data_IF_118856386683
#
_entry.id   IF_118856386683
#
_cell.length_a   1.000
_cell.length_b   1.000
_cell.length_c   1.000
_cell.angle_alpha   90.00
_cell.angle_beta   90.00
_cell.angle_gamma   90.00
#
_symmetry.space_group_name_H-M   'P 1'
#
loop_
_entity.id
_entity.type
_entity.pdbx_description
1 polymer ?
#
# COMPACT_ATOMS: atom_id res chain seq x y z
N UNK A 1 39.61 45.75 26.39
CA UNK A 1 38.91 45.48 25.79
C UNK A 1 38.91 43.64 25.68
N UNK A 2 39.54 43.29 26.53
CA UNK A 2 40.07 42.08 26.30
C UNK A 2 39.37 40.68 27.41
N UNK A 3 38.50 41.37 27.88
CA UNK A 3 37.71 40.70 29.26
C UNK A 3 36.04 40.35 28.55
N UNK A 4 35.68 41.05 27.73
CA UNK A 4 34.00 40.82 27.23
C UNK A 4 33.94 39.88 26.04
N UNK A 5 35.20 39.42 25.05
CA UNK A 5 34.86 38.50 23.93
C UNK A 5 35.12 37.05 24.78
N UNK A 6 34.86 36.91 25.82
CA UNK A 6 35.19 35.54 26.28
C UNK A 6 33.82 34.85 27.57
N UNK A 7 32.97 36.01 27.74
CA UNK A 7 31.52 35.86 28.03
C UNK A 7 30.94 35.22 27.12
N UNK A 8 30.73 35.94 25.79
CA UNK A 8 30.19 35.96 24.79
C UNK A 8 29.90 34.47 23.89
N UNK A 9 31.20 34.04 24.08
CA UNK A 9 31.86 32.58 23.43
C UNK A 9 31.29 31.57 24.72
N UNK A 10 31.31 31.87 25.71
CA UNK A 10 31.18 30.35 26.56
C UNK A 10 28.95 30.80 26.86
N UNK A 11 28.42 32.21 26.53
CA UNK A 11 27.01 31.45 26.29
C UNK A 11 26.56 31.01 25.15
N UNK A 12 27.60 31.57 24.02
CA UNK A 12 26.94 30.72 22.35
C UNK A 12 27.85 29.50 22.86
N UNK A 13 28.36 28.65 23.28
CA UNK A 13 28.58 26.80 23.32
C UNK A 13 27.50 26.43 24.24
N UNK A 14 27.36 27.29 25.38
CA UNK A 14 26.03 26.72 26.54
C UNK A 14 24.89 26.39 25.52
N UNK A 15 23.95 27.67 24.61
CA UNK A 15 23.51 27.62 24.08
C UNK A 15 23.13 26.69 23.19
N UNK A 16 24.03 26.27 22.22
CA UNK A 16 24.30 25.22 21.27
C UNK A 16 24.54 24.27 21.62
N UNK A 17 24.83 23.59 23.16
CA UNK A 17 24.59 22.59 23.70
C UNK A 17 23.17 21.88 24.12
N UNK A 18 22.35 23.09 24.70
CA UNK A 18 21.13 23.16 24.85
C UNK A 18 20.44 22.52 23.57
N UNK A 19 20.30 23.21 22.49
CA UNK A 19 19.79 22.97 21.35
C UNK A 19 20.16 21.56 20.76
N UNK A 20 20.85 20.90 20.84
CA UNK A 20 21.62 19.81 20.53
C UNK A 20 20.76 18.72 21.31
N UNK A 21 20.63 18.84 22.91
CA UNK A 21 19.68 18.09 23.66
C UNK A 21 18.73 17.69 23.36
N UNK A 22 17.90 19.01 22.76
CA UNK A 22 16.16 19.03 23.07
C UNK A 22 15.84 17.96 21.49
N UNK A 23 16.39 18.19 20.64
CA UNK A 23 16.32 17.28 19.51
C UNK A 23 16.61 15.42 19.84
N UNK A 24 17.44 15.03 20.57
CA UNK A 24 17.75 13.43 21.00
C UNK A 24 17.29 13.42 22.16
N UNK A 25 16.37 13.99 22.95
CA UNK A 25 15.41 13.52 23.86
C UNK A 25 13.87 13.18 23.39
N UNK A 26 13.76 13.89 22.28
CA UNK A 26 12.51 13.65 21.66
C UNK A 26 12.10 12.09 20.79
N UNK A 27 13.18 11.76 19.90
CA UNK A 27 13.46 10.41 19.61
C UNK A 27 13.19 9.52 20.44
N UNK A 28 13.73 9.58 21.29
CA UNK A 28 13.50 8.14 22.17
C UNK A 28 12.24 8.19 22.92
N UNK A 29 11.33 9.13 22.50
CA UNK A 29 10.22 9.39 23.52
C UNK A 29 9.05 8.23 22.29
N UNK A 30 9.65 8.84 21.16
CA UNK A 30 8.54 8.12 20.15
C UNK A 30 8.25 7.10 19.89
N UNK A 31 9.26 6.06 19.61
CA UNK A 31 9.52 4.47 19.31
C UNK A 31 8.70 4.23 20.37
N UNK A 32 9.55 4.59 21.41
CA UNK A 32 8.77 4.06 23.42
C UNK A 32 7.36 4.12 23.33
N UNK A 33 6.47 5.03 23.49
CA UNK A 33 5.52 5.73 23.45
C UNK A 33 4.54 4.17 22.08
N UNK A 34 4.91 4.13 21.04
CA UNK A 34 4.70 3.47 20.15
C UNK A 34 4.06 2.17 20.92
N UNK A 35 5.46 1.50 20.97
CA UNK A 35 5.71 0.50 21.35
C UNK A 35 4.87 0.03 22.47
N UNK A 36 4.71 1.00 23.44
CA UNK A 36 3.55 0.90 24.38
C UNK A 36 2.07 0.82 24.27
N UNK A 37 1.68 1.79 23.19
CA UNK A 37 0.41 2.01 22.64
C UNK A 37 -0.04 0.60 21.72
N UNK A 38 1.07 0.09 21.23
CA UNK A 38 1.02 -1.19 20.52
C UNK A 38 0.73 -2.56 20.77
N UNK A 39 0.91 -2.78 22.36
CA UNK A 39 0.96 -4.15 22.82
C UNK A 39 -0.19 -3.82 23.95
N UNK A 40 -1.37 -2.89 23.89
CA UNK A 40 -2.20 -2.41 24.12
C UNK A 40 -3.40 -3.46 23.08
N UNK A 41 -3.43 -4.40 23.90
CA UNK A 41 -4.60 -5.44 23.18
C UNK A 41 -5.83 -5.25 22.38
N UNK A 42 -6.59 -4.24 23.62
CA UNK A 42 -7.80 -3.66 23.67
C UNK A 42 -7.79 -1.91 22.20
N UNK A 43 -6.51 -2.03 21.82
CA UNK A 43 -6.65 -0.64 20.37
C UNK A 43 -5.94 -1.65 18.73
N UNK A 44 -5.26 -3.19 19.14
CA UNK A 44 -5.25 -3.93 17.83
C UNK A 44 -7.09 -4.20 17.87
N UNK A 45 -7.18 -4.04 16.54
CA UNK A 45 -8.41 -5.22 16.05
C UNK A 45 -8.06 -6.66 15.75
N UNK A 46 -8.57 -7.53 16.66
CA UNK A 46 -8.63 -8.64 16.04
C UNK A 46 -9.32 -9.43 15.45
N UNK A 47 -8.84 -9.64 13.94
CA UNK A 47 -9.57 -10.39 13.26
C UNK A 47 -11.19 -11.07 13.13
N UNK A 48 -11.74 -10.23 13.26
CA UNK A 48 -13.38 -10.96 13.30
C UNK A 48 -13.45 -11.69 11.82
N UNK A 49 -14.20 -13.10 12.22
CA UNK A 49 -14.00 -14.17 11.49
C UNK A 49 -14.88 -13.95 10.32
N UNK A 50 -15.03 -12.31 9.44
CA UNK A 50 -15.35 -12.71 8.19
C UNK A 50 -14.47 -12.21 7.01
N UNK A 51 -14.30 -13.38 6.81
CA UNK A 51 -13.06 -14.34 5.76
C UNK A 51 -12.33 -13.21 4.72
N UNK A 52 -11.32 -12.96 4.64
CA UNK A 52 -10.36 -12.41 3.57
C UNK A 52 -10.48 -11.48 2.79
N UNK A 53 -11.79 -11.48 2.32
CA UNK A 53 -12.04 -9.59 1.39
C UNK A 53 -11.99 -8.30 2.26
N UNK A 54 -12.28 -8.68 3.41
CA UNK A 54 -12.31 -7.28 4.28
C UNK A 54 -11.09 -7.04 4.26
N UNK A 55 -10.35 -7.42 4.70
CA UNK A 55 -8.71 -7.11 5.12
C UNK A 55 -7.67 -7.10 3.48
N UNK A 56 -8.30 -8.10 3.00
CA UNK A 56 -8.06 -7.36 1.09
C UNK A 56 -7.96 -6.59 1.04
N UNK A 57 -8.63 -5.42 1.14
CA UNK A 57 -9.04 -3.99 0.56
C UNK A 57 -8.31 -2.84 2.04
N UNK A 58 -7.51 -3.39 3.12
CA UNK A 58 -7.01 -2.52 3.84
C UNK A 58 -5.33 -2.41 3.09
N UNK A 59 -4.90 -4.08 2.71
CA UNK A 59 -3.90 -4.54 1.97
C UNK A 59 -3.20 -3.84 0.95
N UNK A 60 -4.58 -3.57 -0.26
CA UNK A 60 -4.49 -3.26 -1.65
C UNK A 60 -4.06 -1.61 -1.24
N UNK A 61 -4.47 -0.84 -0.50
CA UNK A 61 -5.05 0.38 0.13
C UNK A 61 -3.10 0.97 0.34
N UNK A 62 -2.87 0.09 1.22
CA UNK A 62 -1.44 -0.01 2.43
C UNK A 62 -0.24 0.45 0.88
N UNK A 63 -0.64 -0.92 -0.13
CA UNK A 63 0.33 -0.96 -1.44
C UNK A 63 0.52 0.62 -1.99
N UNK A 64 -0.99 1.38 -2.03
CA UNK A 64 -1.19 2.45 -3.17
C UNK A 64 -0.73 3.33 -1.92
N UNK A 65 -0.92 3.72 -1.20
CA UNK A 65 -0.25 4.62 0.24
C UNK A 65 1.33 4.47 -0.06
N UNK A 66 2.28 3.49 -0.17
CA UNK A 66 3.00 3.68 0.17
C UNK A 66 3.73 4.30 -1.44
N UNK A 67 2.54 4.11 -2.32
CA UNK A 67 3.42 4.57 -3.88
C UNK A 67 3.12 5.87 -4.11
N UNK A 68 2.07 6.26 -3.10
CA UNK A 68 1.52 7.65 -2.87
C UNK A 68 2.89 8.46 -1.95
N UNK A 69 3.08 7.78 -0.83
CA UNK A 69 4.77 8.27 -0.26
C UNK A 69 5.60 8.43 -0.91
N UNK A 70 6.35 7.29 -1.70
CA UNK A 70 7.04 7.60 -2.88
C UNK A 70 7.00 8.27 -3.76
N UNK A 71 6.28 8.63 -4.12
CA UNK A 71 5.97 9.49 -5.69
C UNK A 71 5.85 10.89 -5.23
N UNK A 72 5.56 11.28 -3.73
CA UNK A 72 5.58 12.34 -2.97
C UNK A 72 7.29 12.62 -2.38
N UNK A 73 8.32 11.87 -2.85
CA UNK A 73 9.56 11.62 -2.02
C UNK A 73 8.98 12.11 -0.82
N UNK A 74 8.53 11.40 0.24
CA UNK A 74 8.45 11.52 1.94
C UNK A 74 10.17 10.58 2.05
N UNK A 75 10.99 11.79 2.88
CA UNK A 75 11.96 11.23 3.39
C UNK A 75 12.05 9.67 3.69
N UNK A 76 11.55 9.37 4.36
CA UNK A 76 11.46 8.04 5.24
C UNK A 76 9.60 7.92 5.44
N UNK A 77 9.70 6.51 5.59
CA UNK A 77 7.71 5.81 6.15
C UNK A 77 8.51 5.11 6.73
N UNK A 78 7.08 4.22 7.60
CA UNK A 78 6.83 3.23 8.24
C UNK A 78 5.84 2.77 8.45
N UNK A 79 4.97 1.58 7.62
CA UNK A 79 3.54 1.33 7.95
C UNK A 79 3.46 -0.02 8.91
N UNK A 80 2.69 0.09 10.02
CA UNK A 80 2.54 -1.15 10.87
C UNK A 80 1.44 -1.51 10.69
N UNK A 81 1.16 -2.59 10.57
CA UNK A 81 -0.07 -3.74 10.27
C UNK A 81 -0.67 -4.26 11.63
N UNK A 82 -1.47 -3.72 11.91
CA UNK A 82 -2.71 -4.74 12.87
C UNK A 82 -1.67 -4.08 14.67
N UNK A 83 -1.20 -3.08 14.69
CA UNK A 83 -0.21 -2.71 15.26
C UNK A 83 -1.28 -1.61 16.58
N UNK A 84 -2.09 -0.54 15.63
CA UNK A 84 -2.93 0.24 16.66
C UNK A 84 -3.48 0.67 15.11
N UNK A 85 -5.33 -0.10 15.48
CA UNK A 85 -6.30 0.05 14.22
C UNK A 85 -5.97 -0.80 13.01
N UNK A 86 -6.04 -0.54 11.92
CA UNK A 86 -5.69 -1.41 11.10
C UNK A 86 -4.38 -1.55 10.51
N UNK A 87 -3.93 0.19 9.89
CA UNK A 87 -3.07 0.83 9.29
C UNK A 87 -2.26 1.43 10.71
N UNK A 88 -0.59 1.88 10.88
CA UNK A 88 -0.43 2.70 11.47
C UNK A 88 1.02 3.43 10.42
N UNK A 89 0.92 4.11 10.59
CA UNK A 89 1.87 5.12 9.31
C UNK A 89 2.48 6.05 10.18
N UNK A 90 3.92 6.01 9.95
CA UNK A 90 4.99 6.55 11.07
C UNK A 90 6.18 7.33 9.84
N UNK A 91 6.29 8.63 10.24
CA UNK A 91 7.34 9.72 9.26
C UNK A 91 8.69 9.01 9.08
N UNK A 92 9.12 7.95 10.52
CA UNK A 92 10.28 7.30 10.21
C UNK A 92 10.57 6.14 10.49
N UNK A 93 10.86 5.30 10.06
CA UNK A 93 11.38 4.03 10.44
C UNK A 93 12.21 3.50 11.87
N UNK A 94 13.22 4.56 12.10
CA UNK A 94 14.02 4.52 13.08
C UNK A 94 14.09 5.66 14.34
N UNK A 95 12.93 6.80 14.29
CA UNK A 95 13.04 7.79 14.97
C UNK A 95 12.00 7.98 14.37
N UNK A 96 10.85 7.78 15.03
CA UNK A 96 9.40 8.52 14.47
C UNK A 96 9.39 9.66 15.57
N UNK A 97 8.40 10.64 14.75
CA UNK A 97 8.24 12.01 15.37
C UNK A 97 6.57 12.22 15.65
N UNK A 98 5.70 11.59 14.47
CA UNK A 98 4.62 11.62 14.39
C UNK A 98 3.83 10.28 13.86
N UNK A 99 2.64 10.34 14.17
CA UNK A 99 1.92 8.97 14.22
C UNK A 99 0.30 9.45 13.03
N UNK A 100 0.31 8.29 12.19
CA UNK A 100 -1.06 8.44 11.39
C UNK A 100 -1.51 7.33 11.36
N UNK A 101 -2.57 6.60 12.16
CA UNK A 101 -3.23 5.85 12.28
C UNK A 101 -4.16 5.83 11.66
N UNK A 102 -4.59 4.83 10.70
CA UNK A 102 -5.96 4.62 10.02
C UNK A 102 -7.04 3.34 10.30
N UNK A 103 -8.43 3.70 10.05
CA UNK A 103 -9.36 2.80 10.34
C UNK A 103 -9.73 2.60 8.95
N UNK A 104 -9.26 1.54 8.16
CA UNK A 104 -9.70 1.08 6.56
C UNK A 104 -11.03 0.52 6.69
N UNK A 105 -12.31 0.95 6.12
CA UNK A 105 -13.58 -0.20 5.52
C UNK A 105 -13.95 -0.01 4.61
N UNK A 106 -14.32 -1.39 4.16
CA UNK A 106 -14.68 -1.17 2.66
C UNK A 106 -16.57 -1.32 2.63
N UNK A 107 -16.94 -0.50 1.74
CA UNK A 107 -18.23 -0.76 1.49
C UNK A 107 -18.53 -1.07 0.67
N UNK A 108 -19.62 -2.18 -0.27
CA UNK A 108 -20.13 -2.61 -1.22
C UNK A 108 -20.85 -1.74 -2.40
N UNK A 109 -21.61 -0.93 -0.72
CA UNK A 109 -22.79 0.17 -1.98
C UNK A 109 -23.51 0.92 -0.68
N UNK A 110 -23.69 2.22 -1.09
CA UNK A 110 -24.19 3.38 -0.51
C UNK A 110 -23.31 4.18 0.54
N UNK A 111 -23.93 4.91 1.27
CA UNK A 111 -22.88 5.72 2.43
C UNK A 111 -22.56 5.19 3.86
N UNK A 112 -21.71 5.50 4.71
CA UNK A 112 -21.62 5.43 5.95
C UNK A 112 -22.49 5.88 6.73
N UNK A 113 -23.70 5.19 7.55
CA UNK A 113 -24.40 6.18 8.21
C UNK A 113 -23.66 6.86 9.85
N UNK A 114 -24.32 7.91 10.15
CA UNK A 114 -23.98 8.54 11.43
C UNK A 114 -23.28 7.08 12.60
N UNK A 115 -25.24 6.34 13.02
CA UNK A 115 -24.90 5.52 13.84
C UNK A 115 -23.82 4.52 13.53
N UNK A 116 -23.50 4.12 12.58
CA UNK A 116 -22.55 2.92 12.28
C UNK A 116 -21.20 3.90 12.61
N UNK A 117 -20.63 4.28 12.16
CA UNK A 117 -19.59 5.11 12.66
C UNK A 117 -19.32 5.37 13.94
N UNK A 118 -20.25 6.32 14.57
CA UNK A 118 -20.13 6.49 16.16
C UNK A 118 -20.70 5.90 16.65
N UNK A 119 -21.44 5.02 17.21
CA UNK A 119 -22.23 4.17 17.83
C UNK A 119 -23.38 4.81 18.25
N UNK A 120 -23.88 5.76 17.77
CA UNK A 120 -24.94 7.19 18.30
C UNK A 120 -25.80 7.29 17.54
N UNK A 121 -27.29 7.93 17.94
CA UNK A 121 -28.35 8.13 16.73
C UNK A 121 -28.13 9.66 16.71
N UNK A 122 -28.39 10.06 15.04
CA UNK A 122 -28.19 10.94 14.69
C UNK A 122 -28.74 12.21 15.26
N UNK A 123 -28.92 13.30 15.65
CA UNK A 123 -29.29 14.51 16.01
C UNK A 123 -30.40 14.92 15.50
N UNK A 124 -31.53 14.62 15.95
CA UNK A 124 -33.08 14.74 15.44
C UNK A 124 -33.09 16.48 14.62
N UNK A 125 -33.25 16.79 13.74
CA UNK A 125 -33.73 17.82 13.16
C UNK A 125 -35.02 18.68 14.10
N UNK A 126 -34.64 19.82 14.45
CA UNK A 126 -36.05 21.05 14.99
C UNK A 126 -37.38 19.99 13.91
N UNK A 127 -38.07 19.83 14.39
CA UNK A 127 -39.63 19.62 13.56
C UNK A 127 -40.19 20.59 13.60
N UNK A 128 -40.65 21.90 12.60
CA UNK A 128 -41.55 22.37 12.20
C UNK A 128 -43.07 22.54 12.79
N UNK A 129 -43.29 23.05 14.06
CA UNK A 129 -44.14 23.09 15.17
C UNK A 129 -45.44 22.82 14.21
N UNK A 130 -46.22 21.86 14.19
CA UNK A 130 -47.73 21.51 13.60
C UNK A 130 -48.10 19.56 14.52
N UNK A 131 -48.32 20.01 15.56
CA UNK A 131 -49.07 18.63 16.07
C UNK A 131 -48.26 17.87 16.92
N UNK A 132 -48.54 18.25 18.14
CA UNK A 132 -47.84 17.10 19.18
C UNK A 132 -47.57 16.22 19.70
N UNK A 133 -46.34 15.50 19.78
CA UNK A 133 -46.69 14.76 21.06
C UNK A 133 -45.33 15.15 21.58
N UNK A 134 -45.37 15.23 22.91
CA UNK A 134 -43.82 15.62 23.73
C UNK A 134 -43.24 14.31 24.08
N UNK A 135 -42.28 13.62 22.92
CA UNK A 135 -41.41 12.41 22.82
C UNK A 135 -40.07 13.31 24.08
N UNK A 136 -40.83 12.09 25.03
CA UNK A 136 -39.78 12.50 26.01
C UNK A 136 -38.58 12.56 25.15
N UNK A 137 -37.60 13.57 25.62
CA UNK A 137 -35.80 14.13 25.16
C UNK A 137 -35.51 12.38 25.89
N UNK A 138 -35.54 11.25 25.46
CA UNK A 138 -34.63 10.58 25.80
C UNK A 138 -33.39 10.80 25.60
N UNK A 139 -32.22 10.78 26.82
CA UNK A 139 -30.72 11.20 26.49
C UNK A 139 -29.94 10.32 25.71
N UNK A 140 -29.20 10.86 24.86
CA UNK A 140 -28.58 10.16 24.06
C UNK A 140 -28.02 8.84 24.63
N UNK A 141 -27.89 7.44 24.28
CA UNK A 141 -27.47 6.63 24.32
C UNK A 141 -26.19 6.32 23.82
N UNK A 142 -25.02 5.99 24.77
CA UNK A 142 -23.49 6.11 24.49
C UNK A 142 -22.93 4.73 24.78
N UNK A 143 -23.71 3.49 24.89
CA UNK A 143 -23.28 2.16 25.52
C UNK A 143 -22.57 1.87 24.51
N UNK A 144 -22.78 2.04 23.04
CA UNK A 144 -22.14 1.57 21.79
C UNK A 144 -21.02 2.49 21.75
N UNK A 145 -20.82 3.30 21.89
CA UNK A 145 -19.59 4.37 21.31
C UNK A 145 -18.35 3.85 21.26
N UNK A 146 -18.33 2.77 22.26
CA UNK A 146 -16.88 2.12 22.49
C UNK A 146 -16.86 1.07 21.58
N UNK A 147 -17.62 0.58 21.13
CA UNK A 147 -17.03 -0.22 19.83
C UNK A 147 -17.47 -0.01 18.84
N UNK A 148 -17.97 1.75 18.17
CA UNK A 148 -17.94 2.32 17.47
C UNK A 148 -17.09 2.19 16.29
N UNK A 149 -16.67 2.07 15.42
CA UNK A 149 -15.37 2.76 14.28
C UNK A 149 -14.23 3.83 15.18
N UNK A 150 -15.74 5.58 15.33
CA UNK A 150 -14.74 6.64 15.49
C UNK A 150 -14.60 6.47 17.43
N UNK A 151 -15.83 5.68 17.74
CA UNK A 151 -14.83 5.54 19.11
C UNK A 151 -13.54 4.86 19.38
N UNK A 152 -13.51 3.68 18.85
CA UNK A 152 -11.97 2.65 18.64
C UNK A 152 -11.01 3.59 18.45
N UNK A 153 -10.75 4.67 17.24
CA UNK A 153 -10.13 5.59 16.61
C UNK A 153 -10.18 6.38 17.83
N UNK A 154 -10.85 7.13 18.23
CA UNK A 154 -10.26 7.87 19.63
C UNK A 154 -9.86 7.54 20.67
N UNK A 155 -10.13 6.59 21.18
CA UNK A 155 -9.24 5.40 22.02
C UNK A 155 -8.24 5.35 21.50
N UNK A 156 -7.40 4.59 20.65
CA UNK A 156 -6.51 4.37 19.79
C UNK A 156 -5.79 6.71 19.69
N UNK A 157 -6.35 7.23 19.77
CA UNK A 157 -5.08 8.13 19.47
C UNK A 157 -5.18 8.97 21.25
N UNK A 158 -6.09 8.93 21.85
CA UNK A 158 -5.67 9.18 23.30
C UNK A 158 -5.21 8.48 24.25
N UNK A 159 -4.66 6.88 23.60
CA UNK A 159 -3.32 6.44 24.16
C UNK A 159 -1.94 6.74 23.83
N UNK A 160 -2.07 7.75 22.88
CA UNK A 160 -0.75 8.66 23.23
C UNK A 160 -0.78 9.75 23.68
N UNK A 161 -0.05 10.28 24.68
CA UNK A 161 0.48 11.43 25.43
C UNK A 161 0.81 12.28 24.77
N UNK A 162 2.21 11.76 24.56
CA UNK A 162 3.22 12.57 23.65
C UNK A 162 3.58 13.30 22.36
N UNK A 163 3.60 12.08 21.39
CA UNK A 163 3.56 12.08 19.83
C UNK A 163 2.11 12.50 19.57
N UNK A 164 2.66 13.24 18.55
CA UNK A 164 1.40 14.09 17.71
C UNK A 164 1.18 12.67 16.47
N UNK A 165 -0.39 12.39 17.02
CA UNK A 165 -1.21 11.22 16.49
C UNK A 165 -2.29 11.73 15.69
N UNK A 166 -2.41 11.72 14.52
CA UNK A 166 -3.78 11.85 14.07
C UNK A 166 -4.42 10.82 13.59
N UNK A 167 -5.80 10.61 13.01
CA UNK A 167 -6.74 9.54 12.98
C UNK A 167 -7.18 9.93 11.74
N UNK A 168 -7.57 8.80 11.16
CA UNK A 168 -8.22 8.60 9.69
C UNK A 168 -9.62 7.26 9.59
N UNK A 169 -10.49 7.45 9.57
CA UNK A 169 -11.19 6.83 9.34
C UNK A 169 -10.95 6.82 7.47
N UNK A 170 -10.89 5.90 6.81
CA UNK A 170 -10.67 5.89 5.29
C UNK A 170 -11.98 4.70 4.80
N UNK A 171 -12.62 5.17 3.30
CA UNK A 171 -13.45 3.71 2.44
C UNK A 171 -13.50 4.35 1.35
N UNK A 172 -14.01 3.53 0.32
CA UNK A 172 -14.15 3.75 -0.79
C UNK A 172 -15.71 4.59 -1.06
N UNK A 173 -16.34 4.32 0.03
CA UNK A 173 -17.74 5.42 0.82
C UNK A 173 -17.63 6.68 1.30
N UNK A 174 -18.33 7.37 0.92
CA UNK A 174 -18.38 8.74 1.57
C UNK A 174 -19.09 8.47 3.33
N UNK A 175 -19.60 9.41 3.87
CA UNK A 175 -20.04 9.59 5.03
C UNK A 175 -21.47 10.37 4.67
N UNK A 176 -22.54 9.65 5.74
CA UNK A 176 -23.41 10.90 5.78
C UNK A 176 -23.64 11.98 6.84
N UNK A 177 -22.88 12.70 6.66
CA UNK A 177 -22.50 13.26 7.56
C UNK A 177 -22.60 14.78 7.41
N UNK A 178 -23.49 15.72 7.98
CA UNK A 178 -23.66 17.39 7.41
C UNK A 178 -22.53 18.01 8.22
N UNK A 179 -22.17 18.68 6.98
CA UNK A 179 -20.95 19.91 7.34
C UNK A 179 -21.61 20.98 8.15
N UNK A 180 -20.63 21.97 8.14
CA UNK A 180 -21.05 23.12 8.39
C UNK A 180 -20.93 23.99 7.16
N UNK A 181 -20.83 23.65 6.30
CA UNK A 181 -20.92 24.60 5.11
C UNK A 181 -21.51 24.12 4.46
N UNK A 182 -22.77 23.64 4.82
CA UNK A 182 -24.19 23.33 4.33
C UNK A 182 -23.88 21.82 3.14
N UNK A 183 -22.93 21.05 3.00
CA UNK A 183 -22.86 19.15 2.52
C UNK A 183 -23.05 18.54 3.43
N UNK A 184 -22.36 17.86 2.72
CA UNK A 184 -22.56 16.47 3.79
C UNK A 184 -20.58 15.76 3.10
N UNK A 185 -20.09 14.95 4.17
CA UNK A 185 -19.29 14.69 4.17
C UNK A 185 -18.96 13.34 2.74
N UNK A 186 -19.90 13.17 2.72
CA UNK A 186 -20.14 11.93 1.51
C UNK A 186 -19.82 12.25 0.19
N UNK A 187 -19.39 13.92 -0.23
CA UNK A 187 -19.41 14.83 -1.12
C UNK A 187 -17.98 15.44 -0.87
N UNK A 188 -17.80 15.81 0.12
CA UNK A 188 -16.50 16.91 0.33
C UNK A 188 -15.31 16.38 1.47
N UNK A 189 -14.86 15.18 0.89
CA UNK A 189 -13.42 14.70 1.24
C UNK A 189 -11.95 15.04 0.97
N UNK A 190 -11.61 15.03 1.50
CA UNK A 190 -10.99 14.96 3.15
C UNK A 190 -11.88 15.88 3.92
N UNK A 191 -12.32 15.28 4.88
CA UNK A 191 -13.25 16.67 6.03
C UNK A 191 -12.74 16.69 7.48
N UNK A 192 -12.13 17.10 8.33
CA UNK A 192 -12.02 17.27 9.67
C UNK A 192 -13.55 16.71 10.57
N UNK A 193 -13.39 16.27 11.40
CA UNK A 193 -14.88 15.45 12.62
C UNK A 193 -14.96 17.60 13.01
N UNK A 194 -14.02 18.19 12.88
CA UNK A 194 -14.53 19.35 13.22
C UNK A 194 -15.51 20.27 13.11
N UNK A 195 -15.62 19.95 11.16
CA UNK A 195 -16.48 20.55 10.24
C UNK A 195 -17.90 19.95 10.11
N UNK A 196 -17.69 19.11 11.04
CA UNK A 196 -19.63 18.91 11.34
C UNK A 196 -20.51 19.96 11.44
N UNK A 197 -21.78 19.97 11.07
CA UNK A 197 -22.90 21.07 11.26
C UNK A 197 -22.52 20.71 13.13
N UNK A 198 -23.26 22.01 13.76
CA UNK A 198 -22.71 21.83 15.07
C UNK A 198 -23.70 21.07 16.21
N UNK A 199 -24.63 20.80 16.22
CA UNK A 199 -25.69 19.39 16.37
C UNK A 199 -24.97 18.59 16.71
N UNK A 200 -24.22 17.91 15.26
CA UNK A 200 -23.33 16.74 14.91
C UNK A 200 -21.94 16.52 16.20
N UNK A 201 -21.07 17.73 15.89
CA UNK A 201 -20.64 18.08 16.31
C UNK A 201 -20.20 17.69 17.95
N UNK A 202 -20.72 18.77 18.49
CA UNK A 202 -21.53 17.80 20.15
C UNK A 202 -22.04 16.75 20.03
N UNK A 203 -22.84 16.13 19.93
CA UNK A 203 -23.14 14.79 20.16
C UNK A 203 -21.98 14.72 20.24
N UNK A 204 -21.31 14.74 19.20
CA UNK A 204 -19.88 13.89 18.71
C UNK A 204 -18.85 13.71 20.36
N UNK A 205 -18.98 14.92 20.67
CA UNK A 205 -17.99 15.54 21.65
C UNK A 205 -18.44 14.41 22.86
N UNK A 206 -19.99 15.28 23.30
CA UNK A 206 -20.35 14.47 24.42
C UNK A 206 -20.04 12.67 24.72
N UNK A 207 -20.08 11.82 23.30
CA UNK A 207 -20.27 10.48 23.43
C UNK A 207 -18.48 10.58 23.76
N UNK A 208 -18.14 10.94 22.61
CA UNK A 208 -16.47 10.46 23.01
C UNK A 208 -15.96 10.86 24.26
N UNK A 209 -16.51 12.17 24.70
CA UNK A 209 -16.18 12.06 26.15
C UNK A 209 -16.15 11.17 27.13
N UNK A 210 -17.81 10.33 26.83
CA UNK A 210 -18.08 9.38 27.51
C UNK A 210 -17.44 7.74 27.53
N UNK A 211 -16.14 8.16 26.94
CA UNK A 211 -14.82 6.88 27.16
C UNK A 211 -13.91 7.18 27.80
N UNK A 212 -14.08 8.65 28.23
CA UNK A 212 -12.85 8.98 29.23
C UNK A 212 -13.13 8.86 30.49
N UNK A 213 -12.35 8.89 31.98
CA UNK A 213 -12.21 9.42 32.96
C UNK A 213 -12.54 10.56 33.42
N UNK A 214 -13.53 10.71 34.54
CA UNK A 214 -13.76 11.97 34.93
C UNK A 214 -12.46 12.90 34.66
N UNK A 215 -12.21 14.14 34.33
CA UNK A 215 -11.20 15.10 34.13
C UNK A 215 -10.32 15.18 32.81
N UNK A 216 -10.71 14.05 32.18
CA UNK A 216 -9.64 13.93 30.44
C UNK A 216 -10.10 15.46 29.61
N UNK A 217 -9.05 15.71 28.89
CA UNK A 217 -9.14 16.83 28.27
C UNK A 217 -10.41 16.47 27.42
N UNK A 218 -11.76 17.70 26.73
CA UNK A 218 -12.45 17.37 25.70
C UNK A 218 -11.79 17.03 24.47
N UNK A 219 -12.77 15.76 23.76
CA UNK A 219 -11.76 15.30 22.40
C UNK A 219 -11.70 16.68 21.75
N UNK A 220 -10.72 16.51 21.09
CA UNK A 220 -9.76 17.23 19.98
C UNK A 220 -10.49 16.78 18.58
N UNK A 221 -11.87 17.22 18.21
CA UNK A 221 -12.21 16.47 16.85
C UNK A 221 -11.62 16.95 15.51
N UNK A 222 -10.48 17.90 15.65
CA UNK A 222 -9.27 18.15 14.75
C UNK A 222 -8.54 16.87 13.92
N UNK A 223 -8.07 16.05 15.36
CA UNK A 223 -7.48 14.96 15.02
C UNK A 223 -8.07 14.04 14.55
N UNK A 224 -8.93 13.57 14.45
CA UNK A 224 -10.25 13.06 13.60
C UNK A 224 -10.55 13.17 12.13
N UNK A 225 -10.44 12.49 10.80
CA UNK A 225 -10.60 13.06 9.37
C UNK A 225 -11.25 11.90 8.81
N UNK A 226 -12.28 12.01 8.10
CA UNK A 226 -13.18 11.45 7.04
C UNK A 226 -12.03 11.68 5.49
N UNK A 227 -11.84 10.29 5.47
CA UNK A 227 -11.40 10.70 3.93
C UNK A 227 -11.97 9.40 3.11
N UNK A 228 -12.51 9.69 1.84
CA UNK A 228 -13.24 8.86 0.70
C UNK A 228 -11.78 8.69 -0.11
N UNK A 229 -11.36 7.05 -0.50
CA UNK A 229 -10.52 7.01 -1.09
C UNK A 229 -11.12 6.12 -3.03
N UNK A 230 -10.36 6.71 -3.66
CA UNK A 230 -10.99 6.58 -5.45
C UNK A 230 -10.61 5.02 -5.50
N UNK A 231 -10.64 3.86 -4.36
CA UNK A 231 -10.58 2.38 -4.71
C UNK A 231 -11.72 1.60 -5.01
N UNK A 232 -12.04 1.26 -6.28
CA UNK A 232 -13.24 0.09 -6.31
C UNK A 232 -13.74 -1.02 -5.42
N UNK A 233 -14.56 -1.65 -4.98
CA UNK A 233 -14.59 -2.31 -3.93
C UNK A 233 -14.53 -3.72 -4.78
N UNK A 234 -14.78 -3.83 -5.73
CA UNK A 234 -14.65 -5.45 -6.93
C UNK A 234 -13.62 -5.25 -7.78
N UNK A 235 -12.49 -4.29 -7.74
CA UNK A 235 -11.22 -4.15 -8.38
C UNK A 235 -10.16 -2.98 -7.11
N UNK A 236 -9.93 -3.34 -6.17
CA UNK A 236 -8.68 -2.94 -4.99
C UNK A 236 -7.57 -2.85 -6.08
N UNK A 237 -7.16 -3.55 -6.75
CA UNK A 237 -5.90 -3.41 -7.61
C UNK A 237 -5.35 -2.10 -8.44
N UNK A 238 -6.78 -1.54 -9.16
CA UNK A 238 -6.16 -1.08 -10.30
C UNK A 238 -5.57 -0.07 -9.91
N UNK A 239 -5.93 0.62 -8.50
CA UNK A 239 -5.02 2.32 -8.25
C UNK A 239 -3.84 2.30 -8.02
N UNK A 240 -3.46 0.91 -7.33
CA UNK A 240 -1.95 0.61 -6.93
C UNK A 240 -1.42 0.24 -8.12
N UNK A 241 -1.88 -0.58 -9.00
CA UNK A 241 -1.03 -1.10 -10.27
C UNK A 241 -0.62 0.35 -10.91
N UNK A 242 -1.85 1.24 -11.17
CA UNK A 242 -1.85 2.40 -12.28
C UNK A 242 -0.92 3.38 -11.44
N UNK A 243 -0.71 3.98 -10.19
CA UNK A 243 0.11 4.12 -9.40
C UNK A 243 1.98 3.55 -9.47
N UNK A 244 1.96 2.21 -9.22
CA UNK A 244 3.27 1.49 -9.78
C UNK A 244 3.86 1.92 -11.12
N UNK A 245 2.27 1.47 -12.20
CA UNK A 245 3.28 1.98 -13.60
C UNK A 245 3.85 3.48 -13.91
N UNK A 246 2.90 4.19 -13.35
CA UNK A 246 3.52 5.74 -13.38
C UNK A 246 4.80 5.70 -12.84
N UNK A 247 5.32 5.44 -11.69
CA UNK A 247 6.46 5.21 -10.71
C UNK A 247 7.53 4.93 -11.67
N UNK A 248 7.27 3.40 -11.87
CA UNK A 248 8.04 2.66 -13.09
C UNK A 248 8.03 3.43 -14.35
N UNK A 249 7.67 4.19 -15.06
CA UNK A 249 7.60 4.61 -15.74
C UNK A 249 8.86 5.83 -16.12
N UNK A 250 9.08 6.59 -15.03
CA UNK A 250 9.63 7.38 -13.85
C UNK A 250 10.64 7.28 -13.86
N UNK A 251 11.01 6.02 -13.07
CA UNK A 251 12.31 5.53 -12.83
C UNK A 251 12.86 4.22 -13.14
N UNK A 252 12.60 3.72 -13.79
CA UNK A 252 13.10 2.54 -14.60
C UNK A 252 12.06 1.76 -15.98
N UNK A 253 11.79 2.45 -16.96
CA UNK A 253 10.67 2.41 -18.20
C UNK A 253 10.85 1.10 -18.51
N UNK A 254 12.03 0.84 -18.29
CA UNK A 254 11.82 -0.95 -19.07
C UNK A 254 11.71 -1.94 -18.11
N UNK A 255 11.29 -1.65 -17.09
CA UNK A 255 10.40 -2.16 -15.41
C UNK A 255 8.50 -1.96 -16.02
N UNK A 256 8.29 -1.24 -16.91
CA UNK A 256 7.21 -0.77 -16.59
C UNK A 256 5.80 -1.77 -16.48
N UNK A 257 6.18 -2.85 -17.40
CA UNK A 257 5.72 -3.83 -17.93
C UNK A 257 5.60 -4.87 -16.56
N UNK A 258 6.36 -4.33 -15.48
CA UNK A 258 6.22 -5.38 -14.44
C UNK A 258 5.59 -4.79 -12.90
N UNK A 259 4.73 -3.70 -13.36
CA UNK A 259 3.78 -2.68 -12.03
C UNK A 259 2.94 -4.01 -11.59
N UNK A 260 1.85 -4.85 -12.27
CA UNK A 260 1.29 -5.85 -12.08
C UNK A 260 1.79 -6.71 -10.65
N UNK A 261 2.70 -7.54 -11.14
CA UNK A 261 3.81 -8.39 -10.67
C UNK A 261 4.43 -7.76 -9.31
N UNK A 262 4.84 -6.74 -9.19
CA UNK A 262 5.52 -6.07 -8.19
C UNK A 262 4.14 -5.98 -7.31
N UNK A 263 3.70 -4.78 -7.63
CA UNK A 263 2.24 -4.56 -6.79
C UNK A 263 2.00 -5.96 -6.16
N UNK A 264 1.40 -6.70 -6.85
CA UNK A 264 0.65 -8.34 -6.26
C UNK A 264 2.39 -9.13 -5.54
N UNK A 265 3.22 -8.41 -5.38
CA UNK A 265 4.57 -9.12 -5.18
C UNK A 265 4.26 -8.68 -3.70
N UNK A 266 3.85 -7.23 -3.55
CA UNK A 266 4.53 -5.94 -2.07
C UNK A 266 3.12 -6.62 -1.12
N UNK A 267 1.59 -6.62 -2.26
CA UNK A 267 0.49 -7.40 -1.17
C UNK A 267 1.12 -8.96 -0.85
N UNK A 268 1.48 -9.38 -0.88
CA UNK A 268 1.79 -10.78 -0.44
C UNK A 268 3.03 -10.91 0.56
N UNK A 269 3.81 -9.97 0.54
CA UNK A 269 4.73 -9.35 1.29
C UNK A 269 3.92 -8.96 2.99
N UNK A 270 3.41 -8.03 2.70
CA UNK A 270 2.72 -7.10 3.89
C UNK A 270 1.66 -7.78 4.59
N UNK A 271 0.85 -9.02 3.62
CA UNK A 271 -0.08 -9.66 4.23
C UNK A 271 0.15 -10.93 5.06
N UNK A 272 1.50 -11.11 4.96
CA UNK A 272 2.10 -11.95 6.29
C UNK A 272 2.37 -11.13 7.41
N UNK A 273 2.49 -9.82 7.51
CA UNK A 273 2.71 -9.16 8.95
C UNK A 273 1.77 -8.90 9.79
N UNK A 274 0.47 -8.84 8.95
CA UNK A 274 -1.27 -8.64 9.41
C UNK A 274 -1.51 -10.02 10.22
N UNK A 275 -0.69 -10.95 10.88
CA UNK A 275 -0.91 -11.73 11.77
C UNK A 275 -0.40 -12.37 12.64
N UNK A 276 0.62 -11.23 12.83
CA UNK A 276 1.46 -11.39 14.28
C UNK A 276 0.39 -10.39 15.20
N UNK A 277 -0.01 -11.02 16.23
CA UNK A 277 -0.71 -10.26 17.56
C UNK A 277 0.10 -10.05 18.63
N UNK A 278 1.11 -11.34 18.87
CA UNK A 278 1.87 -10.92 20.05
C UNK A 278 2.49 -9.62 20.88
N UNK A 279 2.85 -9.49 21.88
CA UNK A 279 3.14 -8.23 22.54
C UNK A 279 4.96 -7.91 21.98
N UNK A 280 5.13 -7.34 21.80
CA UNK A 280 7.02 -7.35 20.99
C UNK A 280 7.47 -6.53 22.33
N UNK A 281 8.83 -7.03 22.71
CA UNK A 281 9.22 -6.37 23.90
C UNK A 281 10.02 -5.29 23.37
N UNK A 282 10.53 -4.69 22.17
CA UNK A 282 11.20 -3.71 21.43
C UNK A 282 10.46 -3.12 20.48
N UNK A 283 11.19 -1.87 20.26
CA UNK A 283 10.55 -1.31 19.06
C UNK A 283 10.70 -2.02 17.76
N UNK A 284 12.17 -2.63 17.76
CA UNK A 284 12.76 -3.19 16.24
C UNK A 284 11.92 -4.58 16.51
N UNK A 285 11.52 -5.12 17.29
CA UNK A 285 10.66 -6.34 17.26
C UNK A 285 9.67 -6.20 16.83
N UNK A 286 8.98 -4.95 16.86
CA UNK A 286 7.07 -4.79 16.51
C UNK A 286 7.92 -4.30 14.93
N UNK A 287 8.83 -3.62 14.66
CA UNK A 287 9.21 -3.60 13.13
C UNK A 287 8.88 -4.67 12.46
N UNK A 288 10.05 -5.78 12.91
CA UNK A 288 10.32 -6.75 12.31
C UNK A 288 9.12 -7.51 12.20
N UNK A 289 8.19 -8.07 13.41
CA UNK A 289 6.67 -8.51 13.56
C UNK A 289 5.75 -8.10 12.55
N UNK A 290 5.38 -6.78 12.26
CA UNK A 290 4.20 -5.86 11.50
C UNK A 290 4.99 -4.86 10.74
N UNK A 291 5.87 -4.43 10.47
CA UNK A 291 6.22 -3.54 9.60
C UNK A 291 6.67 -3.11 8.22
N UNK A 292 6.21 -2.45 7.71
CA UNK A 292 6.82 -2.18 6.08
C UNK A 292 7.73 -0.91 6.09
N UNK A 293 9.00 -0.72 5.74
CA UNK A 293 9.59 0.32 5.96
C UNK A 293 9.79 0.64 4.13
N UNK A 294 10.05 2.11 4.29
CA UNK A 294 10.51 2.89 2.79
C UNK A 294 11.67 1.67 2.32
N UNK A 295 12.99 1.63 3.32
CA UNK A 295 13.90 0.56 2.98
C UNK A 295 13.61 -0.57 2.46
N UNK A 296 12.59 -1.10 2.58
CA UNK A 296 11.96 -2.34 2.35
C UNK A 296 11.50 -2.66 1.24
N UNK A 297 10.65 -0.85 1.07
CA UNK A 297 10.11 -1.24 -0.39
C UNK A 297 10.97 -0.82 -1.26
N UNK A 298 12.26 0.07 -1.11
CA UNK A 298 12.84 0.12 -2.29
C UNK A 298 13.94 -0.70 -2.42
N UNK A 299 14.28 -2.16 -1.50
CA UNK A 299 14.71 -3.17 -1.87
C UNK A 299 13.43 -3.50 -2.75
N UNK A 300 12.39 -3.88 -2.58
CA UNK A 300 11.67 -4.42 -3.30
C UNK A 300 11.80 -4.13 -4.84
N UNK A 301 11.88 -2.85 -5.05
CA UNK A 301 11.72 -1.70 -6.15
C UNK A 301 13.30 -2.23 -6.85
N UNK A 302 14.33 -2.48 -6.04
CA UNK A 302 15.68 -2.84 -6.40
C UNK A 302 15.59 -4.54 -7.06
N UNK A 303 14.58 -5.08 -6.58
CA UNK A 303 14.69 -6.46 -6.90
C UNK A 303 14.07 -6.68 -8.30
N UNK A 304 13.53 -5.89 -8.50
CA UNK A 304 13.10 -5.60 -10.14
C UNK A 304 13.74 -5.62 -10.96
N UNK A 305 15.30 -5.15 -11.01
CA UNK A 305 16.49 -5.09 -11.70
C UNK A 305 16.77 -6.31 -11.53
N UNK A 306 16.90 -7.73 -10.78
CA UNK A 306 16.87 -8.79 -11.09
C UNK A 306 16.31 -9.55 -12.32
N UNK A 307 15.10 -8.85 -11.89
CA UNK A 307 13.89 -9.37 -13.02
C UNK A 307 14.05 -9.59 -14.75
N UNK A 308 14.55 -10.44 -15.51
CA UNK A 308 14.59 -9.76 -16.34
C UNK A 308 13.80 -9.14 -17.58
N UNK A 309 13.58 -8.20 -18.41
CA UNK A 309 13.01 -8.25 -19.07
C UNK A 309 12.54 -8.58 -20.66
N UNK A 310 12.09 -9.59 -20.60
CA UNK A 310 11.90 -10.59 -21.39
C UNK A 310 11.95 -10.06 -22.65
N UNK A 311 11.24 -8.75 -23.05
CA UNK A 311 10.76 -7.96 -24.69
C UNK A 311 12.45 -7.59 -24.73
N UNK A 312 13.01 -7.15 -24.09
CA UNK A 312 14.25 -6.32 -24.12
C UNK A 312 15.45 -7.45 -24.32
N UNK A 313 15.29 -8.60 -23.36
CA UNK A 313 16.27 -9.93 -24.35
C UNK A 313 16.11 -10.14 -25.17
N UNK A 314 14.52 -10.34 -25.77
CA UNK A 314 14.27 -10.47 -26.80
C UNK A 314 14.57 -9.58 -28.30
N UNK A 315 14.84 -8.61 -28.12
CA UNK A 315 15.27 -7.25 -28.46
C UNK A 315 16.57 -7.20 -28.93
N UNK A 316 17.28 -7.74 -27.82
CA UNK A 316 18.87 -8.16 -27.65
C UNK A 316 19.25 -9.19 -28.57
N UNK A 317 18.49 -10.53 -28.68
CA UNK A 317 18.45 -11.56 -29.26
C UNK A 317 18.28 -11.23 -30.82
N UNK A 318 17.04 -10.57 -31.05
CA UNK A 318 17.09 -10.14 -32.70
C UNK A 318 18.01 -9.12 -33.39
N UNK A 319 18.72 -8.65 -32.44
CA UNK A 319 19.62 -7.52 -32.81
C UNK A 319 20.62 -8.06 -33.30
N UNK A 320 21.18 -9.09 -32.89
CA UNK A 320 22.01 -9.69 -32.86
C UNK A 320 22.31 -10.69 -33.83
N UNK A 321 20.61 -10.95 -34.15
CA UNK A 321 20.55 -11.96 -35.34
C UNK A 321 20.72 -11.39 -36.54
N UNK A 322 20.16 -9.68 -36.57
CA UNK A 322 20.27 -8.99 -37.70
C UNK A 322 21.68 -8.34 -37.90
N UNK A 323 22.83 -8.64 -37.16
CA UNK A 323 24.29 -8.12 -37.07
C UNK A 323 24.78 -9.58 -37.44
N UNK A 324 24.29 -10.78 -37.55
CA UNK A 324 24.53 -11.76 -37.97
C UNK A 324 24.19 -12.24 -39.51
N UNK A 325 23.38 -11.46 -40.26
CA UNK A 325 22.46 -10.94 -41.24
C UNK A 325 21.51 -11.96 -41.49
N UNK A 326 20.93 -12.21 -40.54
CA UNK A 326 19.14 -11.99 -41.05
C UNK A 326 18.98 -10.71 -41.00
N UNK A 327 17.86 -11.04 -42.50
CA UNK A 327 16.95 -10.22 -43.20
C UNK A 327 16.04 -9.33 -42.49
N UNK A 328 15.85 -8.13 -42.45
CA UNK A 328 14.80 -7.59 -41.34
C UNK A 328 13.53 -7.82 -41.50
N UNK A 329 12.97 -8.51 -42.52
CA UNK A 329 11.78 -9.27 -43.18
C UNK A 329 11.67 -10.26 -41.85
N UNK A 330 13.01 -11.55 -41.82
CA UNK A 330 12.37 -12.46 -40.62
C UNK A 330 12.58 -11.84 -39.72
N UNK A 331 13.76 -10.86 -39.05
CA UNK A 331 13.78 -10.10 -37.39
C UNK A 331 12.08 -9.72 -37.25
N UNK A 332 11.32 -9.04 -38.59
CA UNK A 332 9.79 -8.83 -37.97
C UNK A 332 8.74 -9.57 -38.06
N UNK A 333 9.29 -10.69 -38.76
CA UNK A 333 8.17 -12.00 -38.64
C UNK A 333 8.50 -12.88 -36.96
N UNK A 334 9.93 -13.04 -36.57
CA UNK A 334 9.86 -13.92 -35.52
C UNK A 334 9.27 -12.85 -34.48
N UNK A 335 9.34 -11.13 -34.58
CA UNK A 335 8.85 -10.54 -33.40
C UNK A 335 7.35 -10.61 -33.20
N UNK A 336 6.66 -10.72 -34.71
CA UNK A 336 5.44 -10.82 -34.68
C UNK A 336 4.70 -12.41 -34.13
N UNK A 337 5.52 -12.90 -34.43
CA UNK A 337 4.89 -14.26 -33.61
C UNK A 337 5.56 -14.77 -32.43
N UNK A 338 6.42 -13.71 -31.70
CA UNK A 338 6.89 -13.83 -30.26
C UNK A 338 5.72 -13.22 -29.78
N UNK A 339 4.83 -11.96 -30.04
CA UNK A 339 3.85 -11.30 -29.68
C UNK A 339 2.51 -12.48 -29.26
N UNK A 340 2.65 -13.04 -30.37
CA UNK A 340 1.25 -14.03 -30.72
C UNK A 340 1.71 -15.39 -29.88
N UNK A 341 3.00 -15.71 -29.58
CA UNK A 341 3.29 -16.72 -28.66
C UNK A 341 3.01 -16.56 -27.31
N UNK A 342 3.55 -15.19 -26.80
CA UNK A 342 3.40 -14.23 -25.68
C UNK A 342 1.31 -14.66 -25.31
N UNK A 343 1.27 -14.03 -26.37
CA UNK A 343 -0.58 -13.76 -26.10
C UNK A 343 -1.47 -15.60 -26.18
N UNK A 344 -0.82 -16.49 -26.72
CA UNK A 344 -1.19 -17.44 -26.53
C UNK A 344 -1.14 -17.96 -25.00
N UNK A 345 0.21 -18.47 -24.35
CA UNK A 345 0.68 -18.17 -22.81
C UNK A 345 -0.51 -17.76 -21.76
N UNK A 346 -0.68 -16.46 -22.69
CA UNK A 346 -2.29 -15.69 -21.28
C UNK A 346 -3.36 -16.07 -21.15
N UNK A 347 -3.21 -17.29 -22.33
CA UNK A 347 -4.62 -17.55 -22.48
C UNK A 347 -4.85 -19.57 -22.34
N UNK A 348 -3.40 -19.87 -21.25
CA UNK A 348 -2.96 -20.80 -21.28
C UNK A 348 -2.65 -22.39 -21.89
N UNK A 349 -2.51 -21.67 -23.44
CA UNK A 349 -1.27 -22.68 -24.25
C UNK A 349 -2.56 -23.90 -24.95
N UNK A 350 -2.34 -24.59 -25.38
CA UNK A 350 -2.79 -25.82 -25.81
C UNK A 350 -1.59 -26.91 -25.82
N UNK A 351 -2.09 -28.69 -26.04
CA UNK A 351 -1.61 -29.58 -25.98
C UNK A 351 -0.07 -29.30 -26.77
N UNK A 352 -0.52 -29.38 -27.63
CA UNK A 352 0.50 -28.93 -29.02
C UNK A 352 1.92 -27.66 -28.60
N UNK A 353 1.18 -26.37 -28.01
CA UNK A 353 2.48 -25.34 -27.92
C UNK A 353 2.88 -25.90 -26.71
N UNK A 354 2.71 -26.57 -25.82
CA UNK A 354 3.13 -27.47 -24.38
C UNK A 354 4.51 -28.35 -25.22
N UNK A 355 4.31 -29.24 -26.08
CA UNK A 355 4.87 -30.52 -26.67
C UNK A 355 5.89 -29.42 -27.02
N UNK A 356 5.77 -28.83 -28.22
CA UNK A 356 6.86 -27.91 -28.96
C UNK A 356 7.74 -27.15 -27.58
N UNK A 357 7.54 -26.28 -26.47
CA UNK A 357 7.68 -25.51 -25.31
C UNK A 357 8.83 -26.47 -25.14
N UNK A 358 8.23 -27.99 -24.27
CA UNK A 358 8.99 -29.43 -23.57
C UNK A 358 10.27 -29.39 -24.72
N UNK A 359 9.66 -29.57 -25.77
CA UNK A 359 10.89 -29.99 -26.89
C UNK A 359 11.90 -28.43 -26.77
N UNK A 360 11.56 -27.69 -26.94
CA UNK A 360 12.24 -26.40 -27.16
C UNK A 360 13.26 -26.45 -25.91
N UNK A 361 12.76 -26.91 -24.37
CA UNK A 361 13.77 -26.66 -23.49
C UNK A 361 14.81 -27.89 -23.42
N UNK A 362 14.13 -28.73 -23.17
CA UNK A 362 14.86 -30.24 -23.71
C UNK A 362 15.63 -29.95 -24.68
N UNK A 363 15.97 -29.11 -26.14
CA UNK A 363 16.84 -28.85 -26.69
C UNK A 363 18.14 -27.70 -26.23
N UNK A 364 17.49 -27.01 -25.73
CA UNK A 364 18.63 -26.11 -25.19
C UNK A 364 19.00 -26.47 -24.05
N UNK A 365 18.50 -27.32 -23.08
CA UNK A 365 19.27 -28.31 -21.95
C UNK A 365 20.64 -28.93 -22.97
N UNK A 366 20.30 -29.58 -23.87
CA UNK A 366 21.06 -30.27 -24.22
C UNK A 366 21.94 -29.65 -25.36
N UNK A 367 22.01 -28.82 -25.74
CA UNK A 367 22.50 -27.68 -27.03
C UNK A 367 23.19 -26.65 -26.40
N UNK A 368 24.23 -26.08 -26.17
CA UNK A 368 24.91 -24.53 -25.41
C UNK A 368 24.62 -23.73 -26.75
N UNK A 369 24.61 -22.57 -26.13
CA UNK A 369 24.62 -21.50 -27.40
C UNK A 369 26.32 -21.35 -27.46
N UNK A 370 26.33 -21.33 -29.12
CA UNK A 370 27.59 -20.82 -29.01
C UNK A 370 27.98 -19.25 -29.29
N UNK A 371 29.35 -19.31 -30.11
CA UNK A 371 29.61 -17.31 -29.97
C UNK A 371 28.49 -16.75 -31.14
N UNK A 372 27.60 -17.53 -31.70
CA UNK A 372 26.54 -16.91 -32.41
C UNK A 372 25.42 -16.95 -32.74
N UNK A 373 24.24 -16.49 -33.08
CA UNK A 373 22.77 -16.73 -32.28
C UNK A 373 22.18 -17.74 -33.69
N UNK A 374 22.82 -17.09 -34.72
CA UNK A 374 22.04 -17.79 -36.30
C UNK A 374 22.33 -19.48 -36.66
N UNK A 375 23.48 -19.88 -36.20
CA UNK A 375 23.49 -21.24 -36.48
C UNK A 375 23.19 -22.14 -35.61
N UNK A 376 22.94 -21.29 -34.52
CA UNK A 376 22.17 -22.11 -33.13
C UNK A 376 20.85 -21.98 -33.22
N UNK A 377 20.02 -20.89 -33.76
CA UNK A 377 19.01 -21.16 -34.10
C UNK A 377 18.24 -22.09 -35.42
N UNK A 378 19.23 -21.75 -36.37
CA UNK A 378 19.01 -22.81 -37.64
C UNK A 378 19.03 -23.87 -37.26
N UNK A 379 20.37 -24.55 -36.38
CA UNK A 379 19.92 -26.19 -35.74
C UNK A 379 18.76 -26.15 -34.92
N UNK A 380 18.63 -25.51 -34.36
CA UNK A 380 16.65 -25.86 -33.39
C UNK A 380 15.69 -25.62 -34.02
N UNK A 381 15.69 -24.92 -35.21
CA UNK A 381 14.40 -24.50 -36.03
C UNK A 381 14.52 -25.84 -37.06
N UNK A 382 15.62 -26.45 -37.30
CA UNK A 382 15.98 -27.60 -38.34
C UNK A 382 15.12 -29.28 -37.23
N UNK A 383 15.84 -29.03 -36.25
CA UNK A 383 15.39 -29.79 -35.02
C UNK A 383 13.66 -30.10 -34.87
N UNK A 384 13.17 -28.78 -34.39
CA UNK A 384 11.68 -28.51 -34.26
C UNK A 384 10.84 -29.05 -35.67
N UNK A 385 11.55 -28.02 -37.25
CA UNK A 385 10.63 -28.65 -38.25
C UNK A 385 10.63 -30.79 -38.58
N UNK A 386 11.28 -31.32 -37.73
CA UNK A 386 11.62 -32.98 -37.63
C UNK A 386 10.31 -33.34 -36.89
N UNK A 387 9.86 -32.50 -36.13
CA UNK A 387 8.75 -32.79 -35.18
C UNK A 387 7.26 -32.19 -35.34
N UNK A 388 7.72 -31.22 -35.78
CA UNK A 388 6.51 -30.17 -35.93
C UNK A 388 6.40 -29.43 -37.39
N UNK A 389 6.37 -30.16 -38.35
CA UNK A 389 6.61 -29.77 -39.87
C UNK A 389 5.86 -28.78 -40.27
N UNK A 390 4.08 -28.85 -39.40
CA UNK A 390 2.78 -28.35 -40.33
C UNK A 390 3.17 -26.51 -39.89
N UNK A 391 4.07 -26.20 -39.06
CA UNK A 391 3.91 -24.99 -38.03
C UNK A 391 5.43 -24.68 -39.01
N UNK A 392 4.68 -22.80 -38.78
CA UNK A 392 5.52 -22.06 -39.66
C UNK A 392 6.79 -21.77 -39.04
N UNK A 393 8.02 -21.33 -39.87
CA UNK A 393 9.26 -21.03 -39.25
C UNK A 393 9.50 -19.74 -38.74
N UNK A 394 9.11 -18.92 -38.48
CA UNK A 394 9.02 -17.74 -37.52
C UNK A 394 8.18 -17.86 -36.61
N UNK A 395 7.35 -18.76 -36.73
CA UNK A 395 6.37 -19.45 -35.73
C UNK A 395 7.26 -20.46 -34.64
N UNK A 396 8.01 -21.37 -35.12
CA UNK A 396 9.11 -22.05 -34.42
C UNK A 396 9.78 -21.56 -33.85
N UNK A 397 10.42 -20.63 -34.51
CA UNK A 397 11.95 -20.05 -34.19
C UNK A 397 11.40 -18.98 -33.15
N UNK A 398 10.16 -18.21 -33.02
CA UNK A 398 9.89 -17.04 -32.01
C UNK A 398 9.43 -18.15 -30.46
N UNK A 399 8.76 -19.32 -30.86
CA UNK A 399 8.72 -20.00 -29.67
C UNK A 399 9.74 -20.35 -28.90
N UNK A 400 10.50 -21.27 -29.68
CA UNK A 400 12.11 -21.36 -29.62
C UNK A 400 12.72 -20.43 -28.38
N UNK A 401 12.92 -19.54 -29.23
CA UNK A 401 13.98 -18.03 -28.81
C UNK A 401 13.33 -17.42 -27.69
N UNK A 402 11.91 -17.51 -27.19
CA UNK A 402 11.44 -17.18 -26.10
C UNK A 402 11.42 -18.02 -24.39
N UNK A 403 11.65 -19.64 -24.86
CA UNK A 403 12.33 -20.67 -24.34
C UNK A 403 13.73 -20.31 -24.45
N UNK A 404 14.24 -20.23 -25.01
CA UNK A 404 15.91 -20.25 -24.94
C UNK A 404 16.52 -18.73 -23.82
N UNK A 405 15.22 -17.53 -24.08
CA UNK A 405 15.90 -16.85 -23.48
C UNK A 405 15.32 -16.83 -21.79
N UNK A 406 14.46 -17.56 -21.83
CA UNK A 406 13.77 -18.39 -20.06
C UNK A 406 14.84 -18.64 -19.84
N UNK A 407 15.20 -19.95 -19.76
CA UNK A 407 16.48 -20.64 -19.72
C UNK A 407 17.71 -20.11 -19.38
N UNK A 408 18.31 -18.93 -20.16
CA UNK A 408 19.21 -18.34 -20.05
C UNK A 408 19.18 -16.94 -18.84
N UNK A 409 17.75 -16.86 -18.35
CA UNK A 409 17.96 -15.93 -17.46
C UNK A 409 17.11 -16.17 -16.58
N UNK A 410 16.69 -17.40 -16.08
CA UNK A 410 16.18 -18.09 -14.87
C UNK A 410 16.37 -19.54 -14.96
N UNK A 411 17.46 -20.13 -14.61
CA UNK A 411 18.54 -21.09 -14.56
C UNK A 411 17.03 -22.14 -13.70
N UNK A 412 16.40 -21.79 -13.09
CA UNK A 412 15.58 -22.91 -12.03
C UNK A 412 14.59 -23.16 -12.49
#
# INVERSE_FOLDING_TARGET
MFHGALRQKARSYSARTEANGEGILSAANGATELLLVANKSELAESGGGHGSKGVDFQRWWAVFRMLELEQANEPDFLLLFEAVQDITELDSSSSPTKATVYQVKKKDSGTWSWSVLTGTTAPKAPKSSNGARAATKSSPDFSKVADSTLGKLHRSLSAFSSMPVVGYFISNAGCDFPLISGGSAATSMPCSLSELAFAHAQLLVDALSSLGAAGTPTPDLTRIKLKKIAIHPDDPSAPAIASALELLKQRSPEHAAQAAAFVESLVMKISALGRHTDTCVTFDELVHERGFSRSAFLAALGSLQTVPDRNELLNLWLNQLQAEGSDFRTITSIRVAAARVARERLTGGNDLSRDIDDFSDNWVDANPCGATLRPYLAAALSALKATFSDHRDDELTARFVMRAIAKCVDPN
#
